data_IF_023087142862
#
_entry.id   IF_023087142862
#
_cell.length_a   1.000
_cell.length_b   1.000
_cell.length_c   1.000
_cell.angle_alpha   90.00
_cell.angle_beta   90.00
_cell.angle_gamma   90.00
#
_symmetry.space_group_name_H-M   'P 1'
#
loop_
_entity.id
_entity.type
_entity.pdbx_description
1 polymer ?
#
# COMPACT_ATOMS: atom_id res chain seq x y z
N UNK A 1 9.76 19.52 -20.82
CA UNK A 1 11.12 19.30 -20.01
C UNK A 1 10.56 18.86 -18.40
N UNK A 2 10.68 17.37 -18.69
CA UNK A 2 10.65 16.83 -17.14
C UNK A 2 11.63 17.06 -16.41
N UNK A 3 10.77 17.57 -15.35
CA UNK A 3 11.33 18.21 -14.31
C UNK A 3 11.96 17.21 -13.40
N UNK A 4 13.25 17.30 -13.38
CA UNK A 4 14.05 16.29 -12.60
C UNK A 4 12.92 15.80 -10.82
N UNK A 5 11.92 14.78 -11.03
CA UNK A 5 10.99 14.84 -9.74
C UNK A 5 12.08 13.96 -9.02
N UNK A 6 11.90 13.87 -7.78
CA UNK A 6 12.03 13.24 -6.31
C UNK A 6 11.29 11.91 -6.79
N UNK A 7 12.03 10.92 -6.44
CA UNK A 7 10.83 9.28 -6.25
C UNK A 7 11.72 9.23 -4.69
N UNK A 8 10.66 8.99 -4.05
CA UNK A 8 10.96 8.57 -2.62
C UNK A 8 9.33 7.26 -2.16
N UNK A 9 9.42 6.69 -1.28
CA UNK A 9 8.78 5.45 -1.00
C UNK A 9 9.02 4.03 -1.95
N UNK A 10 10.35 3.79 -2.24
CA UNK A 10 10.90 2.77 -3.32
C UNK A 10 11.16 1.76 -2.11
N UNK A 11 11.58 1.63 -1.15
CA UNK A 11 12.29 1.44 -0.09
C UNK A 11 11.07 0.59 0.61
N UNK A 12 10.75 -0.36 0.87
CA UNK A 12 10.02 -1.35 1.34
C UNK A 12 9.78 -1.16 2.79
N UNK A 13 8.52 -1.40 3.26
CA UNK A 13 8.38 -1.22 4.83
C UNK A 13 8.84 -2.30 5.56
N UNK A 14 10.13 -2.81 6.54
CA UNK A 14 11.01 -3.63 7.25
C UNK A 14 9.68 -4.36 7.92
N UNK A 15 8.47 -5.53 8.34
CA UNK A 15 8.61 -5.66 8.91
C UNK A 15 9.19 -6.28 9.88
N UNK A 16 8.99 -5.79 11.44
CA UNK A 16 9.30 -6.54 12.61
C UNK A 16 9.55 -8.11 12.58
N UNK A 17 10.21 -8.67 13.65
CA UNK A 17 10.31 -10.33 13.21
C UNK A 17 8.72 -10.32 14.16
N UNK A 18 8.97 -9.39 15.02
CA UNK A 18 7.30 -10.03 15.84
C UNK A 18 6.05 -10.14 14.72
N UNK A 19 6.38 -9.14 14.21
CA UNK A 19 4.91 -8.84 12.96
C UNK A 19 4.81 -9.82 11.67
N UNK A 20 6.09 -10.47 11.67
CA UNK A 20 6.47 -11.43 10.76
C UNK A 20 5.82 -12.94 10.87
N UNK A 21 5.85 -13.24 12.49
CA UNK A 21 5.49 -14.09 13.42
C UNK A 21 4.18 -14.02 13.09
N UNK A 22 3.49 -13.01 13.67
CA UNK A 22 2.29 -13.06 13.67
C UNK A 22 1.59 -13.15 12.56
N UNK A 23 1.78 -12.98 11.32
CA UNK A 23 1.35 -12.85 9.69
C UNK A 23 1.64 -14.08 9.36
N UNK A 24 2.64 -15.00 9.97
CA UNK A 24 3.08 -16.68 9.38
C UNK A 24 1.76 -17.11 10.28
N UNK A 25 1.48 -17.01 11.34
CA UNK A 25 0.42 -18.01 11.87
C UNK A 25 -0.73 -17.41 11.57
N UNK A 26 -1.19 -16.25 11.63
CA UNK A 26 -2.20 -16.01 10.78
C UNK A 26 -3.14 -15.95 9.16
N UNK A 27 -1.88 -15.98 8.80
CA UNK A 27 -2.05 -16.37 7.32
C UNK A 27 -1.96 -18.16 7.20
N UNK A 28 -1.10 -18.77 8.10
CA UNK A 28 -1.47 -20.28 8.29
C UNK A 28 -2.99 -20.97 8.66
N UNK A 29 -3.33 -20.48 10.25
CA UNK A 29 -4.56 -20.50 10.47
C UNK A 29 -5.75 -20.00 9.38
N UNK A 30 -5.75 -19.25 8.29
CA UNK A 30 -6.56 -18.95 7.48
C UNK A 30 -6.61 -19.86 6.42
N UNK A 31 -5.50 -19.89 5.99
CA UNK A 31 -5.19 -21.29 5.22
C UNK A 31 -5.87 -22.50 5.42
N UNK A 32 -5.34 -23.06 6.79
CA UNK A 32 -5.87 -24.13 7.31
C UNK A 32 -7.70 -24.21 7.47
N UNK A 33 -8.26 -23.30 7.90
CA UNK A 33 -9.83 -23.28 7.81
C UNK A 33 -10.27 -23.01 6.01
N UNK A 34 -9.61 -22.48 5.62
CA UNK A 34 -9.98 -22.86 3.76
C UNK A 34 -10.17 -23.88 3.71
N UNK A 35 -9.07 -24.60 3.59
CA UNK A 35 -9.09 -25.67 3.12
C UNK A 35 -9.81 -26.80 3.64
N UNK A 36 -10.20 -27.40 4.75
CA UNK A 36 -10.87 -27.27 6.11
C UNK A 36 -12.47 -27.40 5.49
N UNK A 37 -12.47 -25.93 5.15
CA UNK A 37 -13.98 -25.70 4.57
C UNK A 37 -14.24 -26.64 3.30
N UNK A 38 -13.35 -26.17 2.41
CA UNK A 38 -13.33 -27.05 1.52
C UNK A 38 -13.45 -28.20 1.69
N UNK A 39 -12.32 -28.94 1.84
CA UNK A 39 -12.31 -30.36 1.72
C UNK A 39 -13.90 -31.22 2.76
N UNK A 40 -14.37 -30.52 3.20
CA UNK A 40 -15.89 -30.57 3.90
C UNK A 40 -16.63 -30.77 2.91
N UNK A 41 -16.90 -29.42 1.81
CA UNK A 41 -17.99 -29.32 1.25
C UNK A 41 -17.85 -30.02 0.11
N UNK A 42 -17.00 -30.56 -0.35
CA UNK A 42 -16.82 -31.23 -1.91
C UNK A 42 -16.14 -32.62 -1.62
N UNK A 43 -15.68 -32.88 -0.27
CA UNK A 43 -15.54 -34.47 0.33
C UNK A 43 -16.49 -35.33 0.88
N UNK A 44 -16.98 -34.51 1.90
CA UNK A 44 -18.12 -34.28 3.19
C UNK A 44 -17.35 -34.82 4.33
N UNK A 45 -16.04 -34.87 4.10
CA UNK A 45 -15.48 -35.09 5.46
C UNK A 45 -13.86 -34.20 5.59
N UNK A 46 -13.54 -34.10 6.49
CA UNK A 46 -12.39 -33.72 7.31
C UNK A 46 -11.26 -34.32 7.11
N UNK A 47 -10.18 -34.40 6.15
CA UNK A 47 -9.16 -34.87 6.38
C UNK A 47 -7.53 -35.12 7.20
N UNK A 48 -6.62 -35.60 7.15
CA UNK A 48 -5.65 -35.90 8.34
C UNK A 48 -4.93 -34.34 8.85
N UNK A 49 -5.13 -34.58 10.19
CA UNK A 49 -4.41 -33.50 11.08
C UNK A 49 -2.85 -33.46 10.38
N UNK A 50 -2.05 -34.31 10.07
CA UNK A 50 -0.71 -33.99 9.49
C UNK A 50 -0.96 -32.96 7.86
N UNK A 51 -1.77 -33.46 7.22
CA UNK A 51 -2.30 -32.52 6.17
C UNK A 51 -2.63 -31.08 5.95
N UNK A 52 -3.16 -30.61 7.08
CA UNK A 52 -3.41 -29.02 7.20
C UNK A 52 -2.30 -28.81 8.32
N UNK A 53 -1.49 -29.43 8.77
CA UNK A 53 -0.38 -28.69 9.35
C UNK A 53 0.46 -28.37 8.63
N UNK A 54 0.89 -29.06 7.52
CA UNK A 54 1.86 -29.31 6.56
C UNK A 54 1.18 -27.76 5.47
N UNK A 55 0.06 -27.67 5.05
CA UNK A 55 -0.32 -26.66 4.27
C UNK A 55 -0.46 -25.31 5.33
N UNK A 56 -0.95 -25.59 6.33
CA UNK A 56 -0.91 -23.96 7.16
C UNK A 56 0.64 -23.86 7.11
N UNK A 57 1.20 -24.28 7.85
CA UNK A 57 2.67 -24.01 8.63
C UNK A 57 3.37 -23.68 7.01
N UNK A 58 3.54 -24.23 5.88
CA UNK A 58 3.83 -24.30 4.59
C UNK A 58 3.83 -22.30 3.88
N UNK A 59 2.41 -22.51 4.05
CA UNK A 59 1.90 -21.16 3.49
C UNK A 59 1.84 -19.95 4.48
N UNK A 60 1.76 -20.28 5.77
CA UNK A 60 2.49 -19.15 6.51
C UNK A 60 3.91 -18.99 6.96
N UNK A 61 4.81 -19.83 6.53
CA UNK A 61 6.03 -19.46 6.27
C UNK A 61 6.28 -18.60 5.08
N UNK A 62 5.68 -19.01 4.06
CA UNK A 62 6.23 -18.36 2.94
C UNK A 62 5.15 -16.65 2.45
N UNK A 63 4.02 -16.97 3.54
CA UNK A 63 3.79 -15.51 3.78
C UNK A 63 4.02 -14.63 4.36
N UNK A 64 5.13 -15.13 5.97
CA UNK A 64 5.27 -14.32 6.98
C UNK A 64 6.48 -13.97 6.62
N UNK A 65 7.40 -14.86 5.63
CA UNK A 65 9.11 -14.44 5.54
C UNK A 65 9.53 -14.85 4.50
N UNK A 66 9.51 -15.43 3.68
CA UNK A 66 9.48 -15.74 2.30
C UNK A 66 9.59 -14.46 1.58
N UNK A 67 7.74 -13.78 1.51
CA UNK A 67 7.55 -12.95 0.92
C UNK A 67 8.42 -11.79 1.21
N UNK A 68 8.10 -11.14 2.57
CA UNK A 68 8.84 -10.15 2.69
C UNK A 68 10.09 -10.17 2.30
N UNK A 69 10.89 -11.10 2.34
CA UNK A 69 12.17 -10.80 1.84
C UNK A 69 11.70 -10.56 0.55
N UNK A 70 11.23 -11.51 -0.08
CA UNK A 70 11.25 -11.20 -1.89
C UNK A 70 11.04 -9.78 -1.93
N UNK A 71 10.10 -9.46 -1.67
CA UNK A 71 9.67 -7.78 -1.38
C UNK A 71 11.09 -6.60 -1.07
N UNK A 72 11.38 -6.96 -0.03
CA UNK A 72 12.69 -6.21 0.54
C UNK A 72 13.78 -6.43 -0.53
N UNK A 73 13.80 -7.33 -0.93
CA UNK A 73 14.92 -7.34 -2.17
C UNK A 73 14.64 -6.89 -3.80
N UNK A 74 13.52 -7.23 -4.04
CA UNK A 74 13.29 -6.62 -5.40
C UNK A 74 11.70 -5.82 -5.41
N UNK A 75 11.16 -5.60 -4.49
CA UNK A 75 10.42 -5.00 -4.46
C UNK A 75 10.42 -3.25 -5.27
N UNK A 76 11.49 -2.52 -4.65
CA UNK A 76 11.79 -1.01 -4.95
C UNK A 76 11.84 -1.08 -6.69
N UNK A 77 12.60 -2.23 -7.03
CA UNK A 77 12.87 -1.99 -8.53
C UNK A 77 11.60 -2.49 -9.41
N UNK A 78 10.88 -3.16 -8.79
CA UNK A 78 9.56 -3.34 -9.45
C UNK A 78 8.17 -2.56 -9.27
N UNK A 79 8.42 -1.59 -8.34
CA UNK A 79 7.72 -0.62 -8.18
C UNK A 79 8.14 0.40 -8.86
N UNK A 80 9.29 0.64 -9.44
CA UNK A 80 9.71 1.88 -10.08
C UNK A 80 9.58 1.98 -11.66
N UNK A 81 9.57 0.11 -12.16
CA UNK A 81 9.44 -0.46 -13.48
C UNK A 81 8.40 -0.16 -13.63
N UNK A 82 7.00 0.18 -12.84
CA UNK A 82 5.06 0.36 -13.02
C UNK A 82 5.32 1.57 -13.06
N UNK A 83 6.06 2.30 -12.11
CA UNK A 83 5.39 3.58 -11.77
C UNK A 83 5.86 4.92 -13.23
N UNK A 84 6.95 4.04 -14.06
CA UNK A 84 7.33 4.92 -14.96
C UNK A 84 6.13 4.84 -16.22
N UNK A 85 5.02 4.21 -16.24
CA UNK A 85 3.90 3.87 -16.99
C UNK A 85 2.62 5.00 -16.63
N UNK A 86 2.97 5.53 -15.31
CA UNK A 86 1.70 5.93 -14.42
C UNK A 86 2.12 7.25 -14.95
N UNK A 87 1.62 8.13 -15.65
CA UNK A 87 1.61 9.64 -15.85
C UNK A 87 0.51 10.25 -15.30
N UNK A 88 0.77 11.79 -14.35
CA UNK A 88 -0.73 12.42 -13.40
C UNK A 88 -1.03 13.11 -15.06
N UNK A 89 -2.54 13.63 -14.75
CA UNK A 89 -2.71 14.87 -15.12
C UNK A 89 -2.82 16.39 -14.71
N UNK A 90 -1.67 16.63 -15.54
CA UNK A 90 -1.57 17.73 -14.91
C UNK A 90 -2.12 19.24 -15.13
N UNK A 91 -2.73 20.27 -14.38
CA UNK A 91 -3.23 21.62 -15.09
C UNK A 91 -1.97 22.57 -15.30
N UNK A 92 -2.41 23.66 -16.29
CA UNK A 92 -1.39 24.63 -16.73
C UNK A 92 -0.03 25.28 -15.77
N UNK A 93 0.97 25.43 -15.91
CA UNK A 93 1.97 25.35 -14.76
C UNK A 93 2.03 24.78 -13.61
N UNK A 94 1.58 23.79 -13.60
CA UNK A 94 1.87 22.28 -12.30
C UNK A 94 2.97 21.40 -12.84
N UNK A 95 4.04 21.01 -11.72
CA UNK A 95 4.86 20.50 -11.92
C UNK A 95 5.09 19.55 -11.07
N UNK A 96 5.35 18.25 -11.60
CA UNK A 96 5.67 17.48 -10.37
C UNK A 96 7.40 17.71 -9.58
N UNK A 97 6.87 17.47 -7.98
CA UNK A 97 8.09 17.79 -7.46
C UNK A 97 8.63 16.36 -6.47
N UNK A 98 7.56 15.73 -6.38
CA UNK A 98 8.07 14.33 -5.47
C UNK A 98 7.14 13.02 -5.93
N UNK A 99 7.11 11.90 -6.49
CA UNK A 99 6.45 11.07 -6.69
C UNK A 99 7.19 9.66 -6.15
N UNK A 100 5.73 8.66 -5.90
CA UNK A 100 6.27 7.39 -5.17
C UNK A 100 5.30 6.47 -5.73
N UNK A 101 5.53 5.18 -5.40
CA UNK A 101 4.82 3.99 -5.03
C UNK A 101 3.69 4.15 -3.74
N UNK A 102 2.19 4.18 -4.40
CA UNK A 102 1.43 3.92 -3.05
C UNK A 102 0.27 3.32 -3.78
N UNK A 103 -0.41 2.86 -2.63
CA UNK A 103 -1.97 2.34 -2.30
C UNK A 103 -2.89 3.46 -2.12
N UNK A 104 -3.80 3.27 -2.70
CA UNK A 104 -4.98 4.08 -1.64
C UNK A 104 -6.48 3.20 -1.40
N UNK A 105 -7.10 3.34 -0.17
CA UNK A 105 -8.03 2.55 -0.01
C UNK A 105 -9.52 3.05 -0.49
N UNK A 106 -9.93 2.17 -1.72
CA UNK A 106 -11.11 2.60 -1.88
C UNK A 106 -12.40 2.20 -1.54
N UNK A 107 -13.57 2.08 -0.74
CA UNK A 107 -13.94 0.99 -0.25
C UNK A 107 -13.42 0.04 0.43
N UNK A 108 -13.82 -1.53 -0.06
CA UNK A 108 -12.46 -2.66 0.80
C UNK A 108 -11.26 -2.53 -0.26
N UNK A 109 -11.47 -2.07 -1.99
CA UNK A 109 -10.46 -2.51 -2.69
C UNK A 109 -8.94 -1.23 -2.01
N UNK A 110 -7.80 -2.03 -1.90
CA UNK A 110 -6.24 -1.55 -2.26
C UNK A 110 -6.03 -1.03 -3.62
N UNK A 111 -6.95 -0.02 -4.01
CA UNK A 111 -6.26 0.40 -5.68
C UNK A 111 -4.47 0.64 -5.55
N UNK A 112 -3.53 0.21 -6.42
CA UNK A 112 -2.30 0.46 -6.32
C UNK A 112 -2.28 1.44 -7.56
N UNK A 113 -1.06 2.42 -7.48
CA UNK A 113 -0.54 3.36 -7.67
C UNK A 113 0.83 4.11 -7.70
N UNK A 114 0.38 5.31 -7.88
CA UNK A 114 1.62 6.64 -7.52
C UNK A 114 0.76 7.41 -6.66
N UNK A 115 1.60 8.55 -6.04
CA UNK A 115 1.21 9.32 -5.37
C UNK A 115 2.19 10.22 -5.62
N UNK A 116 1.34 11.95 -6.40
CA UNK A 116 2.50 12.93 -6.89
C UNK A 116 2.14 13.75 -5.54
N UNK A 117 3.51 14.84 -5.73
CA UNK A 117 3.20 16.10 -4.68
C UNK A 117 3.72 16.82 -5.97
N UNK A 118 2.57 17.93 -6.55
CA UNK A 118 3.11 18.94 -7.17
C UNK A 118 3.46 20.18 -6.59
N UNK A 119 3.76 21.30 -7.25
CA UNK A 119 3.81 22.71 -6.52
C UNK A 119 2.05 23.12 -6.40
N UNK A 120 1.40 22.51 -6.73
CA UNK A 120 -0.28 23.29 -6.41
C UNK A 120 -0.91 21.91 -5.96
N UNK A 121 -0.88 20.63 -5.94
CA UNK A 121 -1.64 19.70 -4.94
C UNK A 121 -1.19 18.19 -4.79
N UNK A 122 -1.74 17.27 -4.06
CA UNK A 122 -1.27 15.74 -4.07
C UNK A 122 -1.90 15.03 -5.13
N UNK A 123 -1.83 14.25 -6.18
CA UNK A 123 -2.01 13.77 -7.21
C UNK A 123 -1.76 11.97 -6.72
N UNK A 124 -2.90 11.05 -6.73
CA UNK A 124 -2.89 9.57 -6.70
C UNK A 124 -3.64 9.16 -8.31
N UNK A 125 -2.80 8.76 -8.47
CA UNK A 125 -3.16 7.97 -10.34
C UNK A 125 -2.89 6.88 -10.22
N UNK A 126 -3.93 5.67 -10.28
CA UNK A 126 -3.45 4.53 -10.02
C UNK A 126 -3.27 3.63 -11.88
N UNK A 127 -2.13 2.82 -11.15
CA UNK A 127 -2.05 2.04 -12.25
C UNK A 127 -3.62 1.62 -13.33
N UNK A 128 -3.10 0.76 -14.72
CA UNK A 128 -4.30 -0.07 -15.52
C UNK A 128 -4.64 -0.67 -15.40
N UNK A 129 -4.24 -1.77 -14.33
CA UNK A 129 -4.58 -2.91 -13.99
C UNK A 129 -5.75 -3.20 -12.68
N UNK A 130 -5.80 -2.18 -12.13
CA UNK A 130 -6.85 -2.07 -10.96
C UNK A 130 -8.27 -2.12 -11.54
N UNK A 131 -9.33 -2.82 -10.95
CA UNK A 131 -10.78 -2.65 -11.19
C UNK A 131 -11.15 -1.32 -11.14
N UNK A 132 -10.61 -0.06 -9.91
CA UNK A 132 -11.24 1.23 -9.88
C UNK A 132 -9.79 2.15 -10.54
N UNK A 133 -9.89 2.08 -11.55
CA UNK A 133 -8.57 3.09 -12.18
C UNK A 133 -9.62 4.64 -12.22
N UNK A 134 -8.29 5.72 -11.86
CA UNK A 134 -7.92 7.40 -12.18
C UNK A 134 -7.60 7.90 -11.62
N UNK A 135 -7.67 9.17 -11.57
CA UNK A 135 -6.66 10.11 -10.52
C UNK A 135 -7.61 10.55 -9.45
N UNK A 136 -6.94 11.23 -8.51
CA UNK A 136 -7.98 11.82 -7.47
C UNK A 136 -6.77 12.90 -6.97
N UNK A 137 -7.34 14.18 -7.22
CA UNK A 137 -7.06 15.10 -6.86
C UNK A 137 -6.84 15.78 -5.62
N UNK A 138 -6.06 16.28 -4.55
CA UNK A 138 -6.79 16.61 -2.95
C UNK A 138 -5.27 17.73 -3.03
N UNK A 139 -6.04 19.30 -3.11
CA UNK A 139 -5.74 20.38 -2.80
C UNK A 139 -5.03 20.91 -1.42
N UNK A 140 -3.57 21.05 -1.48
CA UNK A 140 -3.21 21.32 0.03
C UNK A 140 -4.21 22.57 0.80
N UNK A 141 -4.63 23.06 -0.12
CA UNK A 141 -5.93 24.43 1.31
C UNK A 141 -6.58 23.49 1.75
N UNK A 142 -7.36 21.94 0.67
CA UNK A 142 -8.15 21.24 1.37
C UNK A 142 -8.00 20.76 2.26
N UNK A 143 -6.58 19.86 2.60
CA UNK A 143 -6.71 19.25 3.93
C UNK A 143 -6.72 19.64 5.31
N UNK A 144 -7.44 19.33 6.24
CA UNK A 144 -7.46 19.29 7.51
C UNK A 144 -6.31 18.78 8.24
N UNK A 145 -6.60 17.27 8.13
CA UNK A 145 -5.62 16.93 9.25
C UNK A 145 -5.13 15.52 7.89
N UNK A 146 -3.39 15.39 8.80
CA UNK A 146 -2.36 14.82 8.38
C UNK A 146 -1.97 13.76 9.28
N UNK A 147 -2.55 12.32 9.36
CA UNK A 147 -2.16 11.68 10.67
C UNK A 147 -1.91 9.94 10.36
N UNK A 148 -1.17 9.51 10.91
CA UNK A 148 -0.09 8.34 10.50
C UNK A 148 -1.62 7.09 11.10
N UNK A 149 -1.23 6.35 10.37
CA UNK A 149 -2.26 5.02 10.53
C UNK A 149 -1.41 3.68 10.23
N UNK A 150 -2.31 2.33 11.20
CA UNK A 150 -1.71 1.22 11.03
C UNK A 150 -2.47 0.63 9.86
N UNK A 151 -1.92 0.25 8.45
CA UNK A 151 -2.19 -1.05 7.92
C UNK A 151 -2.66 -2.27 8.29
N UNK A 152 -4.20 -2.77 8.38
CA UNK A 152 -3.99 -4.19 9.20
C UNK A 152 -4.07 -4.01 10.96
N UNK A 153 -3.93 -2.49 11.13
CA UNK A 153 -3.58 -2.81 13.20
C UNK A 153 -2.17 -3.08 13.33
N UNK A 154 -1.52 -3.92 12.09
CA UNK A 154 -0.26 -4.22 12.11
C UNK A 154 1.13 -3.36 11.55
N UNK A 155 0.89 -2.84 10.53
CA UNK A 155 1.63 -2.25 9.67
C UNK A 155 1.98 -0.63 9.61
N UNK A 156 3.04 -0.25 9.81
CA UNK A 156 3.41 1.35 10.15
C UNK A 156 3.44 2.14 8.78
N UNK A 157 2.40 1.98 7.61
CA UNK A 157 3.41 2.29 6.51
C UNK A 157 1.43 3.36 6.21
N UNK A 158 0.81 3.34 6.79
CA UNK A 158 -0.47 4.30 6.11
C UNK A 158 -0.39 5.89 6.78
N UNK A 159 -1.12 6.54 5.78
CA UNK A 159 -1.47 7.74 6.12
C UNK A 159 -2.88 8.24 5.64
N UNK A 160 -3.23 9.00 6.74
CA UNK A 160 -4.66 9.32 6.63
C UNK A 160 -4.67 11.11 6.28
N UNK A 161 -5.38 11.10 4.96
CA UNK A 161 -6.01 12.37 4.52
C UNK A 161 -6.81 12.89 5.20
N UNK A 162 -7.29 13.86 5.69
CA UNK A 162 -8.58 14.28 5.59
C UNK A 162 -9.09 15.74 5.68
N UNK A 163 -10.05 15.85 4.53
CA UNK A 163 -10.28 17.45 3.80
C UNK A 163 -11.24 18.18 4.55
N UNK A 164 -11.20 19.38 4.16
CA UNK A 164 -12.13 20.45 5.06
C UNK A 164 -14.05 19.80 5.03
N UNK A 165 -13.98 19.71 3.71
CA UNK A 165 -15.32 18.80 3.95
C UNK A 165 -15.58 17.39 4.07
N UNK A 166 -14.39 16.91 4.86
CA UNK A 166 -14.68 15.72 6.03
C UNK A 166 -14.48 14.24 5.39
N UNK A 167 -14.01 14.80 4.18
CA UNK A 167 -13.28 12.97 3.21
C UNK A 167 -12.15 12.78 3.66
N UNK A 168 -12.50 11.30 3.94
CA UNK A 168 -10.95 10.90 4.01
C UNK A 168 -9.95 9.93 3.16
N UNK A 169 -9.14 10.24 2.82
CA UNK A 169 -8.23 9.19 1.74
C UNK A 169 -7.30 8.28 2.68
N UNK A 170 -7.41 7.00 2.91
CA UNK A 170 -6.27 6.20 3.14
C UNK A 170 -5.30 5.76 2.15
N UNK A 171 -3.51 6.36 2.06
CA UNK A 171 -3.25 5.89 1.41
C UNK A 171 -2.20 4.79 2.44
N UNK A 172 -1.33 4.05 1.78
CA UNK A 172 -0.72 2.77 1.92
C UNK A 172 0.61 3.48 1.54
N UNK A 173 2.05 3.64 2.08
CA UNK A 173 3.46 4.17 1.58
C UNK A 173 4.21 3.20 2.35
N UNK A 174 5.47 3.52 1.03
CA UNK A 174 6.49 3.13 2.11
C UNK A 174 7.60 4.36 2.77
N UNK A 175 8.11 4.47 3.50
CA UNK A 175 8.52 5.44 4.20
C UNK A 175 7.53 6.83 4.43
N UNK A 176 6.84 6.30 5.15
CA UNK A 176 5.82 7.14 5.36
C UNK A 176 5.89 8.68 6.47
N UNK A 177 7.15 8.62 7.11
CA UNK A 177 7.72 9.80 7.80
C UNK A 177 8.21 10.65 6.81
N UNK A 178 8.67 10.28 5.73
CA UNK A 178 8.96 11.15 4.88
C UNK A 178 8.14 12.07 3.95
N UNK A 179 7.16 10.67 3.47
CA UNK A 179 6.02 11.53 3.00
C UNK A 179 5.02 12.47 4.14
N UNK A 180 4.88 12.11 5.23
CA UNK A 180 4.17 12.95 6.25
C UNK A 180 4.96 14.38 6.22
N UNK A 181 6.14 14.36 6.52
CA UNK A 181 6.97 15.76 6.32
C UNK A 181 6.77 16.38 5.20
N UNK A 182 7.10 15.78 3.65
CA UNK A 182 6.35 16.22 2.73
C UNK A 182 5.31 16.84 2.24
N UNK A 183 4.22 16.41 2.56
CA UNK A 183 3.05 17.00 2.52
C UNK A 183 2.65 18.21 3.70
N UNK A 184 3.46 17.98 4.99
CA UNK A 184 3.19 18.61 5.91
C UNK A 184 3.90 20.07 5.64
N UNK A 185 5.08 20.30 4.96
CA UNK A 185 5.96 21.43 4.25
C UNK A 185 4.86 21.88 3.04
N UNK A 186 4.01 21.37 2.55
CA UNK A 186 3.16 21.89 1.66
C UNK A 186 1.89 22.63 1.88
N UNK A 187 1.14 21.89 3.40
CA UNK A 187 0.23 22.28 3.59
C UNK A 187 0.60 24.14 4.49
N UNK A 188 1.66 24.13 5.13
CA UNK A 188 2.38 24.91 5.95
C UNK A 188 2.62 26.10 5.25
N UNK A 189 2.86 26.05 3.82
CA UNK A 189 2.97 26.99 2.88
C UNK A 189 2.11 27.47 2.40
N UNK A 190 0.81 27.47 1.98
CA UNK A 190 -0.34 27.63 1.42
C UNK A 190 -1.14 28.44 2.68
#
# INVERSE_FOLDING_TARGET
MQSDSVEIGTKVTNLNWKTQIQLSILTGLLFITFFSILDYLFDGQLKSLTRYAVIGVSFGLIMGLALPYFLKKYGAKIATKIGKTIIPELTENERVEIKGPANVFRGMESVGGYLFLTNKKMIFKSHKINIQTGQTDIDYESIEDLSERKTAKLIDNGIRVKTKDGIEFDFIVNQREIWINKISERIVAV
#
